data_IF_787310118363
#
_entry.id   IF_787310118363
#
_cell.length_a   1.000
_cell.length_b   1.000
_cell.length_c   1.000
_cell.angle_alpha   90.00
_cell.angle_beta   90.00
_cell.angle_gamma   90.00
#
_symmetry.space_group_name_H-M   'P 1'
#
loop_
_entity.id
_entity.type
_entity.pdbx_description
1 polymer ?
#
# COMPACT_ATOMS: atom_id res chain seq x y z
N UNK A 1 0.13 13.76 -7.87
CA UNK A 1 -0.69 12.53 -7.50
C UNK A 1 -0.20 12.09 -6.35
N UNK A 2 -1.38 12.66 -5.46
CA UNK A 2 -0.25 11.56 -4.33
C UNK A 2 -0.80 10.22 -4.06
N UNK A 3 0.67 9.80 -3.96
CA UNK A 3 0.34 8.10 -3.55
C UNK A 3 -0.17 7.63 -2.53
N UNK A 4 -1.55 6.91 -2.74
CA UNK A 4 -2.45 6.73 -1.49
C UNK A 4 -1.44 5.61 -0.83
N UNK A 5 -1.37 5.30 0.35
CA UNK A 5 -0.96 4.04 1.34
C UNK A 5 -2.54 3.38 1.25
N UNK A 6 -2.55 2.01 0.71
CA UNK A 6 -3.16 0.85 0.74
C UNK A 6 -3.08 -0.34 1.81
N UNK A 7 -3.81 -0.69 2.60
CA UNK A 7 -3.83 -1.41 3.33
C UNK A 7 -4.31 -3.01 2.72
N UNK A 8 -2.83 -4.00 2.46
CA UNK A 8 -3.16 -4.89 1.64
C UNK A 8 -3.96 -6.34 2.52
N UNK A 9 -4.59 -5.90 3.73
CA UNK A 9 -5.84 -7.01 3.77
C UNK A 9 -6.92 -6.44 3.22
N UNK A 10 -7.17 -5.62 3.43
CA UNK A 10 -8.75 -5.04 2.81
C UNK A 10 -8.76 -4.26 1.52
N UNK A 11 -7.57 -4.11 1.33
CA UNK A 11 -7.14 -3.24 0.04
C UNK A 11 -7.59 -1.58 0.01
N UNK A 12 -8.21 -1.20 1.02
CA UNK A 12 -8.74 -0.29 1.22
C UNK A 12 -7.55 1.29 1.42
N UNK A 13 -7.72 2.64 0.77
CA UNK A 13 -6.63 3.37 1.13
C UNK A 13 -7.04 3.80 2.60
N UNK A 14 -5.61 3.95 3.19
CA UNK A 14 -5.25 4.25 4.89
C UNK A 14 -4.24 5.92 4.99
N UNK A 15 -4.91 6.53 4.82
CA UNK A 15 -4.60 8.24 5.39
C UNK A 15 -4.10 8.55 6.41
N UNK A 16 -4.21 7.83 7.58
CA UNK A 16 -3.76 7.87 9.02
C UNK A 16 -2.91 6.50 9.06
N UNK A 17 -1.84 6.29 8.82
CA UNK A 17 -0.88 5.08 8.39
C UNK A 17 -0.58 5.27 10.13
N UNK A 18 -0.90 4.30 10.94
CA UNK A 18 -0.05 3.66 11.84
C UNK A 18 0.53 2.19 12.02
N UNK A 19 2.01 2.36 11.82
CA UNK A 19 2.56 0.64 11.68
C UNK A 19 2.27 -0.42 12.87
N UNK A 20 2.21 -1.80 12.35
CA UNK A 20 1.42 -2.96 13.52
C UNK A 20 2.46 -3.01 14.24
N UNK A 21 3.67 -2.77 14.31
CA UNK A 21 4.48 -2.77 15.64
C UNK A 21 3.97 -1.60 16.59
N UNK A 22 3.36 -0.82 16.09
CA UNK A 22 2.86 0.48 16.73
C UNK A 22 1.71 -0.23 17.72
N UNK A 23 0.49 -0.87 16.94
CA UNK A 23 -0.36 -1.70 17.19
C UNK A 23 -0.52 -2.22 17.97
N UNK A 24 0.63 -3.10 17.56
CA UNK A 24 1.18 -4.31 18.95
C UNK A 24 1.72 -3.89 19.86
N UNK A 25 2.50 -2.21 20.45
CA UNK A 25 2.57 -2.02 21.41
C UNK A 25 1.41 -1.93 22.14
N UNK A 26 0.37 -0.97 21.38
CA UNK A 26 -0.96 -0.59 22.01
C UNK A 26 -1.62 -1.64 22.74
N UNK A 27 -1.96 -2.62 21.83
CA UNK A 27 -2.50 -3.54 22.11
C UNK A 27 -1.77 -4.36 23.44
N UNK A 28 -0.35 -4.92 23.33
CA UNK A 28 0.16 -5.46 24.77
C UNK A 28 -0.04 -4.47 25.89
N UNK A 29 0.40 -3.55 25.63
CA UNK A 29 0.16 -2.16 26.43
C UNK A 29 -1.30 -2.04 27.62
N UNK A 30 -2.45 -2.43 26.41
CA UNK A 30 -3.79 -2.64 27.25
C UNK A 30 -3.73 -4.20 28.05
N UNK A 31 -3.11 -4.92 27.58
CA UNK A 31 -3.22 -6.61 28.52
C UNK A 31 -2.55 -6.06 29.53
N UNK A 32 -1.69 -5.21 29.74
CA UNK A 32 -0.68 -5.61 30.68
C UNK A 32 -1.87 -4.78 31.76
N UNK A 33 -1.99 -3.38 31.55
CA UNK A 33 -3.03 -2.67 32.21
C UNK A 33 -4.44 -3.22 32.73
N UNK A 34 -4.42 -4.19 32.28
CA UNK A 34 -5.88 -4.90 32.69
C UNK A 34 -5.42 -5.97 33.22
N UNK A 35 -4.47 -6.38 33.57
CA UNK A 35 -3.66 -7.64 33.77
C UNK A 35 -4.01 -9.20 33.14
N UNK A 36 -4.15 -9.05 31.97
CA UNK A 36 -4.46 -10.24 31.16
C UNK A 36 -2.95 -10.49 29.98
N UNK A 37 -1.80 -10.20 30.74
CA UNK A 37 -0.51 -10.87 29.82
C UNK A 37 -0.26 -12.21 29.47
N UNK A 38 -1.00 -13.01 30.23
CA UNK A 38 -1.06 -14.07 29.98
C UNK A 38 -1.47 -14.65 28.19
N UNK A 39 -2.02 -13.86 27.63
CA UNK A 39 -2.64 -13.29 26.24
C UNK A 39 -1.10 -13.02 25.05
N UNK A 40 -0.10 -12.41 25.79
CA UNK A 40 0.47 -11.27 24.80
C UNK A 40 1.51 -12.49 24.10
N UNK A 41 1.75 -13.83 24.17
CA UNK A 41 2.45 -14.96 23.42
C UNK A 41 1.43 -15.19 22.70
N UNK A 42 0.24 -15.49 22.70
CA UNK A 42 -0.54 -15.53 21.25
C UNK A 42 -0.75 -14.64 20.66
N UNK A 43 -0.40 -13.23 21.30
CA UNK A 43 -1.08 -12.01 19.96
C UNK A 43 0.55 -11.47 19.34
N UNK A 44 1.64 -11.71 20.38
CA UNK A 44 2.95 -11.71 19.93
C UNK A 44 2.76 -13.15 18.41
N UNK A 45 2.59 -14.05 19.02
CA UNK A 45 2.87 -15.10 17.46
C UNK A 45 2.00 -14.63 16.03
N UNK A 46 0.58 -13.80 16.08
CA UNK A 46 -0.28 -13.96 15.21
C UNK A 46 0.52 -12.11 14.87
N UNK A 47 1.12 -11.38 15.04
CA UNK A 47 1.42 -9.95 15.50
C UNK A 47 2.73 -10.54 14.07
N UNK A 48 3.28 -11.49 14.32
CA UNK A 48 4.61 -12.30 13.58
C UNK A 48 4.29 -12.68 12.33
N UNK A 49 2.67 -13.32 12.59
CA UNK A 49 2.22 -14.48 11.46
C UNK A 49 1.76 -13.10 10.21
N UNK A 50 0.97 -12.01 10.97
CA UNK A 50 0.41 -10.87 10.01
C UNK A 50 1.86 -10.31 9.62
N UNK A 51 2.88 -9.57 10.04
CA UNK A 51 3.78 -9.36 9.33
C UNK A 51 4.52 -9.99 8.28
N UNK A 52 4.56 -11.35 8.58
CA UNK A 52 5.55 -12.34 7.90
C UNK A 52 4.12 -12.40 6.10
N UNK A 53 3.02 -11.93 6.36
CA UNK A 53 2.31 -12.09 4.89
C UNK A 53 2.34 -10.46 4.22
N UNK A 54 2.69 -9.23 5.42
CA UNK A 54 2.51 -8.43 4.97
C UNK A 54 3.77 -7.79 3.83
N UNK A 55 4.98 -8.23 4.51
CA UNK A 55 6.29 -8.39 3.85
C UNK A 55 6.12 -8.31 2.24
N UNK A 56 6.55 -6.71 1.40
CA UNK A 56 6.96 -6.97 0.20
C UNK A 56 8.15 -5.86 -0.03
N UNK A 57 8.58 -6.57 -1.08
CA UNK A 57 9.62 -5.78 -1.81
C UNK A 57 9.32 -4.31 -2.05
N UNK A 58 8.40 -3.82 -1.94
CA UNK A 58 8.26 -2.52 -2.24
C UNK A 58 8.35 -1.13 -1.31
N UNK A 59 8.71 -0.33 -2.08
CA UNK A 59 8.93 1.20 -1.05
C UNK A 59 7.19 0.80 0.18
N UNK A 60 7.69 1.50 1.23
CA UNK A 60 7.17 0.88 2.36
C UNK A 60 6.09 2.57 2.76
N UNK A 61 5.62 2.65 3.60
CA UNK A 61 4.95 4.17 4.01
C UNK A 61 5.47 4.59 5.41
N UNK A 62 5.09 5.71 6.04
CA UNK A 62 5.69 6.57 7.31
C UNK A 62 4.75 6.65 8.22
N UNK A 63 4.57 5.91 9.33
CA UNK A 63 3.83 5.62 10.01
C UNK A 63 3.87 6.79 10.89
N UNK A 64 2.61 6.95 11.30
CA UNK A 64 2.31 8.72 11.95
C UNK A 64 2.84 9.24 13.50
N UNK A 65 2.79 7.96 13.72
CA UNK A 65 3.48 7.35 15.54
C UNK A 65 4.68 7.05 15.33
N UNK A 66 5.80 6.74 15.01
CA UNK A 66 7.17 5.90 15.32
C UNK A 66 7.56 7.06 14.39
N UNK A 67 7.39 7.64 12.80
CA UNK A 67 7.79 7.97 12.00
C UNK A 67 8.72 7.18 10.89
N UNK A 68 8.84 5.80 11.70
CA UNK A 68 9.63 4.93 10.94
C UNK A 68 8.70 4.52 9.09
N UNK A 69 9.90 4.46 8.12
CA UNK A 69 8.85 4.02 7.23
C UNK A 69 9.08 2.62 7.01
N UNK A 70 7.71 1.68 6.53
CA UNK A 70 7.84 0.43 7.13
C UNK A 70 6.92 -0.32 5.92
N UNK A 71 7.44 -1.59 5.47
CA UNK A 71 6.62 -2.17 4.31
C UNK A 71 5.57 -2.87 4.62
N UNK A 72 5.23 -3.34 5.99
CA UNK A 72 3.86 -4.04 6.65
C UNK A 72 2.90 -2.92 6.82
N UNK A 73 1.90 -2.82 5.67
CA UNK A 73 1.04 -2.00 5.52
C UNK A 73 -0.30 -2.56 5.63
N UNK A 74 -1.20 -2.67 7.07
CA UNK A 74 -2.31 -2.86 7.25
C UNK A 74 -2.95 -1.82 7.77
N UNK A 75 -4.35 -1.67 7.82
CA UNK A 75 -5.64 -0.40 8.14
C UNK A 75 -5.37 -0.79 9.74
N UNK A 76 -5.14 0.37 10.88
CA UNK A 76 -6.17 -0.54 12.23
C UNK A 76 -6.89 -0.89 12.43
N UNK A 77 -8.00 -1.23 11.64
CA UNK A 77 -9.21 -2.28 11.85
C UNK A 77 -8.81 -3.74 11.38
N UNK A 78 -8.63 -3.57 10.08
CA UNK A 78 -7.93 -4.96 10.26
C UNK A 78 -6.70 -5.60 10.84
N UNK A 79 -5.96 -4.94 11.27
CA UNK A 79 -5.29 -5.46 12.43
C UNK A 79 -5.51 -5.80 13.47
N UNK A 80 -6.25 -4.53 13.72
CA UNK A 80 -7.06 -4.89 15.53
C UNK A 80 -7.89 -6.06 15.61
N UNK A 81 -8.41 -6.20 14.66
CA UNK A 81 -9.88 -7.33 14.30
C UNK A 81 -8.88 -8.65 14.36
N UNK A 82 -8.00 -8.86 13.98
CA UNK A 82 -7.28 -9.90 14.59
C UNK A 82 -6.59 -10.24 15.20
N UNK A 83 -6.43 -8.85 16.45
CA UNK A 83 -5.79 -9.33 18.24
C UNK A 83 -7.54 -9.31 18.56
N UNK A 84 -8.06 -8.90 17.97
CA UNK A 84 -10.14 -9.19 18.65
C UNK A 84 -10.56 -11.10 18.57
N UNK A 85 -9.79 -11.45 17.58
CA UNK A 85 -10.15 -12.77 17.61
C UNK A 85 -9.56 -13.70 18.27
N UNK A 86 -8.23 -13.06 18.53
CA UNK A 86 -7.69 -14.45 19.47
C UNK A 86 -8.19 -13.85 21.28
N UNK A 87 -8.48 -12.62 21.20
CA UNK A 87 -9.44 -12.27 22.95
C UNK A 87 -10.60 -13.11 22.87
N UNK A 88 -11.26 -13.09 21.69
CA UNK A 88 -12.83 -13.07 22.26
C UNK A 88 -12.49 -14.89 22.13
N UNK A 89 -11.54 -15.55 21.16
CA UNK A 89 -11.81 -16.97 21.66
C UNK A 89 -11.24 -17.49 23.43
N UNK A 90 -10.65 -16.28 24.23
CA UNK A 90 -10.52 -17.05 25.65
C UNK A 90 -11.50 -16.26 26.40
N UNK A 91 -12.06 -14.85 25.58
CA UNK A 91 -13.41 -14.51 26.63
C UNK A 91 -13.72 -13.30 25.94
N UNK A 92 -15.14 -13.96 25.69
CA UNK A 92 -16.41 -12.66 25.28
C UNK A 92 -16.28 -11.64 25.84
N UNK A 93 -16.57 -11.13 27.44
CA UNK A 93 -16.43 -10.15 27.54
C UNK A 93 -14.80 -9.24 27.70
N UNK A 94 -14.10 -10.21 27.80
CA UNK A 94 -12.90 -9.19 27.49
C UNK A 94 -12.57 -8.45 26.08
N UNK A 95 -13.34 -9.09 25.08
CA UNK A 95 -13.36 -8.88 23.72
C UNK A 95 -14.36 -7.52 23.60
N UNK A 96 -15.30 -7.57 24.31
CA UNK A 96 -16.15 -6.53 24.32
C UNK A 96 -15.46 -5.47 25.34
N UNK A 97 -14.41 -5.49 25.99
CA UNK A 97 -13.67 -4.50 26.62
C UNK A 97 -12.39 -3.68 25.59
N UNK A 98 -12.02 -4.68 25.11
CA UNK A 98 -11.13 -4.04 23.70
C UNK A 98 -12.31 -3.65 22.66
N UNK A 99 -12.67 -3.69 22.43
CA UNK A 99 -14.39 -3.26 21.40
C UNK A 99 -13.98 -1.61 21.45
N UNK A 100 -14.48 -1.36 22.73
CA UNK A 100 -14.62 -0.11 23.57
C UNK A 100 -13.40 0.40 23.72
N UNK A 101 -12.42 0.06 23.77
CA UNK A 101 -11.31 0.53 24.38
C UNK A 101 -10.47 1.13 23.09
N UNK A 102 -10.66 0.57 21.88
CA UNK A 102 -10.42 0.69 20.94
C UNK A 102 -10.92 1.40 19.60
N UNK A 103 -12.01 1.67 20.34
CA UNK A 103 -13.23 2.34 19.74
C UNK A 103 -13.76 1.59 18.54
N UNK A 104 -13.86 0.50 18.11
CA UNK A 104 -14.03 -0.18 16.98
C UNK A 104 -15.81 -1.00 17.62
N UNK A 105 -16.26 -1.26 16.69
CA UNK A 105 -17.66 -2.06 16.39
C UNK A 105 -17.86 -3.21 15.44
N UNK A 106 -16.42 -4.01 16.40
CA UNK A 106 -16.83 -5.65 15.62
C UNK A 106 -17.53 -6.20 15.87
N UNK A 107 -19.29 -6.11 16.45
CA UNK A 107 -19.88 -6.46 16.48
C UNK A 107 -21.52 -6.03 15.87
N UNK A 108 -21.55 -4.97 15.68
CA UNK A 108 -22.63 -4.41 15.08
C UNK A 108 -22.35 -3.50 13.79
N UNK A 109 -22.33 -4.45 12.15
CA UNK A 109 -21.32 -4.71 11.03
C UNK A 109 -22.52 -3.82 10.20
N UNK A 110 -22.69 -2.49 10.92
CA UNK A 110 -23.46 -1.46 9.94
C UNK A 110 -22.31 0.02 9.65
N UNK A 111 -21.42 0.20 10.14
CA UNK A 111 -20.54 1.30 10.13
C UNK A 111 -19.23 0.93 9.12
N UNK A 112 -18.99 -0.35 8.46
CA UNK A 112 -18.19 -0.98 8.20
C UNK A 112 -18.39 -1.77 7.09
N UNK A 113 -19.34 -1.43 5.72
CA UNK A 113 -19.50 -2.33 4.63
C UNK A 113 -18.10 -3.25 4.13
N UNK A 114 -16.84 -3.13 4.55
CA UNK A 114 -15.89 -4.03 4.04
C UNK A 114 -15.19 -4.42 4.99
N UNK A 115 -15.72 -4.90 6.47
CA UNK A 115 -15.51 -5.48 7.24
C UNK A 115 -16.00 -6.63 6.95
N UNK A 116 -17.39 -6.85 6.26
CA UNK A 116 -17.63 -8.20 5.79
C UNK A 116 -17.64 -9.10 4.98
N UNK A 117 -16.34 -8.67 3.48
CA UNK A 117 -15.66 -9.28 2.78
C UNK A 117 -14.75 -9.39 3.64
N UNK A 118 -14.04 -9.10 4.57
CA UNK A 118 -12.72 -9.85 4.77
C UNK A 118 -13.22 -11.07 5.82
N UNK A 119 -14.32 -10.49 6.76
CA UNK A 119 -14.89 -11.71 7.34
C UNK A 119 -15.35 -13.07 6.72
N UNK A 120 -15.98 -12.51 5.27
CA UNK A 120 -16.40 -13.90 5.08
C UNK A 120 -15.32 -14.55 4.48
N UNK A 121 -14.46 -13.91 3.77
CA UNK A 121 -13.14 -14.62 3.24
C UNK A 121 -12.09 -15.54 4.59
N UNK A 122 -12.62 -14.65 5.52
CA UNK A 122 -12.17 -15.70 6.61
C UNK A 122 -12.36 -16.87 7.87
N UNK A 123 -13.69 -17.04 7.29
CA UNK A 123 -14.94 -17.63 7.28
C UNK A 123 -14.50 -19.33 6.65
N UNK A 124 -13.79 -18.66 5.41
CA UNK A 124 -14.22 -20.02 4.70
C UNK A 124 -12.23 -20.36 4.44
N UNK A 125 -11.24 -20.57 5.47
CA UNK A 125 -10.04 -20.74 5.70
C UNK A 125 -9.12 -19.79 4.49
N UNK A 126 -8.54 -19.29 5.84
CA UNK A 126 -6.98 -18.85 5.61
C UNK A 126 -6.08 -20.34 5.53
N UNK A 127 -5.80 -21.19 5.70
CA UNK A 127 -5.08 -21.97 5.68
C UNK A 127 -4.89 -22.13 4.37
N UNK A 128 -4.98 -21.68 2.76
CA UNK A 128 -4.68 -22.62 1.96
C UNK A 128 -4.66 -21.49 0.80
N UNK A 129 -4.44 -20.36 0.91
CA UNK A 129 -4.54 -19.54 0.00
C UNK A 129 -3.48 -18.34 -0.27
N UNK A 130 -2.23 -18.17 -0.87
CA UNK A 130 -1.66 -17.56 -1.62
C UNK A 130 -2.32 -16.52 -1.78
N UNK A 131 -2.57 -15.25 -1.20
CA UNK A 131 -3.28 -14.06 -1.73
C UNK A 131 -1.70 -13.51 -2.37
N UNK A 132 -1.80 -13.44 -4.14
CA UNK A 132 -1.68 -12.26 -4.85
C UNK A 132 -2.28 -11.59 -4.68
N UNK A 133 -2.33 -10.18 -4.07
CA UNK A 133 -2.72 -9.00 -3.70
C UNK A 133 -2.60 -8.55 -5.44
N UNK A 134 -3.94 -8.36 -6.68
CA UNK A 134 -3.71 -7.74 -7.23
C UNK A 134 -3.17 -6.10 -7.00
N UNK A 135 -2.27 -5.72 -7.16
CA UNK A 135 -1.41 -4.51 -7.04
C UNK A 135 -2.20 -3.71 -8.37
N UNK A 136 -3.36 -2.96 -8.20
CA UNK A 136 -3.81 -1.40 -9.09
C UNK A 136 -2.36 -1.00 -8.52
N UNK A 137 -1.43 -0.98 -8.85
CA UNK A 137 -0.34 -0.14 -9.01
C UNK A 137 0.74 -0.91 -10.36
N UNK A 138 -0.33 -1.16 -11.30
CA UNK A 138 0.03 -0.97 -12.92
C UNK A 138 -1.15 0.04 -13.28
N UNK A 139 -0.67 1.49 -12.40
CA UNK A 139 -0.44 2.44 -13.85
C UNK A 139 1.23 1.65 -14.30
N UNK A 140 0.83 1.35 -15.18
CA UNK A 140 2.29 1.73 -15.96
C UNK A 140 2.54 3.07 -15.59
N UNK A 141 3.58 3.36 -15.17
CA UNK A 141 4.63 4.08 -15.29
C UNK A 141 4.18 5.04 -17.16
N UNK A 142 3.37 6.00 -16.95
CA UNK A 142 3.25 6.58 -18.36
C UNK A 142 5.02 7.16 -18.32
N UNK A 143 5.74 5.94 -18.97
CA UNK A 143 6.45 6.28 -19.69
C UNK A 143 6.16 7.87 -20.35
N UNK A 144 7.18 8.64 -20.00
CA UNK A 144 7.45 9.76 -20.94
C UNK A 144 7.23 10.22 -21.94
N UNK A 145 5.68 9.46 -22.32
CA UNK A 145 5.18 9.40 -23.88
C UNK A 145 4.60 10.55 -24.49
N UNK A 146 5.01 11.63 -23.60
CA UNK A 146 4.37 12.78 -24.52
C UNK A 146 5.76 14.28 -23.95
N UNK A 147 7.28 13.82 -23.52
CA UNK A 147 7.96 14.50 -23.19
C UNK A 147 9.07 14.35 -24.76
N UNK A 148 9.25 15.40 -25.29
CA UNK A 148 10.41 15.32 -26.52
C UNK A 148 11.85 15.03 -25.65
N UNK A 149 12.35 14.02 -26.20
CA UNK A 149 13.43 13.52 -25.88
C UNK A 149 14.64 14.96 -26.27
N UNK A 150 14.38 15.83 -27.21
CA UNK A 150 15.63 16.83 -27.66
C UNK A 150 15.10 18.43 -27.03
N UNK A 151 13.82 18.56 -26.46
CA UNK A 151 13.22 19.58 -25.95
C UNK A 151 13.05 19.86 -24.65
N UNK A 152 12.68 18.39 -24.40
CA UNK A 152 12.08 18.17 -23.16
C UNK A 152 10.89 18.88 -22.99
N UNK A 153 10.07 19.32 -23.70
CA UNK A 153 8.66 19.86 -23.88
C UNK A 153 7.81 18.91 -23.71
N UNK A 154 6.10 19.12 -23.24
CA UNK A 154 4.89 18.00 -22.96
C UNK A 154 4.53 18.27 -24.54
N UNK A 155 4.43 17.21 -25.41
CA UNK A 155 3.50 17.49 -26.76
C UNK A 155 2.39 16.07 -26.71
N UNK A 156 1.21 16.49 -27.22
CA UNK A 156 0.42 15.52 -27.38
C UNK A 156 0.66 14.62 -28.91
N UNK A 157 1.33 15.34 -29.35
CA UNK A 157 2.28 13.97 -30.97
C UNK A 157 3.60 13.75 -30.49
N UNK A 158 4.05 12.69 -29.84
CA UNK A 158 5.70 12.52 -30.26
C UNK A 158 5.38 10.87 -31.28
N UNK A 159 6.66 11.16 -31.83
CA UNK A 159 7.21 10.47 -32.96
C UNK A 159 8.26 9.88 -32.43
N UNK A 160 8.51 8.44 -33.03
CA UNK A 160 9.57 7.57 -32.68
C UNK A 160 10.53 8.02 -33.84
N UNK A 161 11.63 8.48 -33.94
CA UNK A 161 12.75 8.35 -35.34
C UNK A 161 14.06 8.14 -34.42
N UNK A 162 14.65 7.16 -34.75
CA UNK A 162 15.97 7.17 -34.84
C UNK A 162 16.13 6.12 -32.83
N UNK A 163 15.47 5.52 -32.40
CA UNK A 163 15.04 5.69 -31.43
C UNK A 163 14.89 6.85 -30.55
N UNK A 164 14.52 8.03 -30.34
CA UNK A 164 14.36 9.28 -29.57
C UNK A 164 12.65 9.38 -30.22
N UNK A 165 12.34 9.77 -29.18
CA UNK A 165 11.25 10.54 -28.85
C UNK A 165 10.56 11.59 -29.07
N UNK A 166 10.34 12.02 -30.25
CA UNK A 166 10.81 13.61 -30.94
C UNK A 166 9.34 14.23 -30.69
N UNK A 167 9.06 15.47 -30.65
CA UNK A 167 7.96 16.26 -30.91
C UNK A 167 7.72 16.28 -32.71
N UNK A 168 6.44 16.96 -32.85
CA UNK A 168 6.65 17.59 -34.62
C UNK A 168 7.88 18.96 -35.21
N UNK A 169 7.89 19.54 -34.08
CA UNK A 169 8.93 20.83 -33.98
C UNK A 169 10.53 20.12 -34.54
N UNK A 170 10.75 19.17 -33.57
CA UNK A 170 12.14 18.59 -33.53
C UNK A 170 12.09 17.90 -34.42
N UNK A 171 11.30 16.87 -34.93
CA UNK A 171 11.37 16.12 -36.22
C UNK A 171 11.56 16.87 -37.54
N UNK A 172 10.60 17.96 -37.63
CA UNK A 172 10.86 18.71 -38.79
C UNK A 172 12.44 19.53 -38.72
N UNK A 173 12.98 19.92 -37.88
CA UNK A 173 14.36 20.13 -37.60
C UNK A 173 15.35 19.70 -38.16
N UNK A 174 15.16 17.95 -37.36
CA UNK A 174 15.98 16.88 -38.10
C UNK A 174 16.15 16.66 -39.30
N UNK A 175 14.90 16.69 -39.67
CA UNK A 175 14.42 16.94 -41.25
C UNK A 175 15.43 17.77 -42.61
N UNK A 176 15.26 19.22 -41.88
CA UNK A 176 16.22 20.17 -42.28
C UNK A 176 17.38 20.25 -42.93
N UNK A 177 18.31 19.64 -41.59
CA UNK A 177 19.67 19.16 -41.57
C UNK A 177 20.09 18.10 -42.43
N UNK A 178 19.22 17.17 -43.16
CA UNK A 178 19.43 16.49 -43.86
C UNK A 178 19.84 16.63 -45.32
N UNK A 179 18.89 17.68 -45.49
CA UNK A 179 19.11 18.46 -46.90
C UNK A 179 19.94 19.61 -47.18
N UNK A 180 20.42 19.95 -46.01
CA UNK A 180 21.87 21.30 -46.26
C UNK A 180 22.75 20.83 -47.86
N UNK A 181 22.97 21.56 -48.32
CA UNK A 181 23.51 20.99 -49.54
C UNK A 181 25.19 21.53 -49.07
N UNK A 182 26.22 20.75 -49.16
CA UNK A 182 27.31 20.91 -48.62
C UNK A 182 28.06 22.37 -49.15
N UNK A 183 28.48 22.84 -48.93
CA UNK A 183 29.26 23.96 -49.12
C UNK A 183 30.38 23.57 -49.24
N UNK A 184 31.01 23.04 -50.85
CA UNK A 184 32.23 22.55 -50.78
C UNK A 184 33.13 23.45 -50.87
N UNK A 185 34.11 24.05 -49.63
CA UNK A 185 35.00 25.05 -49.53
C UNK A 185 36.10 25.30 -50.54
N UNK A 186 35.84 25.50 -51.90
CA UNK A 186 37.59 25.81 -52.64
C UNK A 186 38.71 26.40 -51.84
N UNK A 187 39.50 26.35 -51.48
CA UNK A 187 41.09 26.48 -51.41
C UNK A 187 41.84 26.05 -52.60
#
# INVERSE_FOLDING_TARGET
MEETTVCKLCLEPVSNFICTDCLFSNVNKWLFLIQHQHLSPKILAKHNDIKSILRLDTDGAYCIKCKGNVGEIACPCCYLYEMYLIIKESSQELAGNFEKNFNYDFRMHHAYSQLTLWQSLHEESVSSRTFNPIIISERKILTDINICDNCGQISDMITESNGSHLCESCLEETRVELFRPFSIDFQ
#
